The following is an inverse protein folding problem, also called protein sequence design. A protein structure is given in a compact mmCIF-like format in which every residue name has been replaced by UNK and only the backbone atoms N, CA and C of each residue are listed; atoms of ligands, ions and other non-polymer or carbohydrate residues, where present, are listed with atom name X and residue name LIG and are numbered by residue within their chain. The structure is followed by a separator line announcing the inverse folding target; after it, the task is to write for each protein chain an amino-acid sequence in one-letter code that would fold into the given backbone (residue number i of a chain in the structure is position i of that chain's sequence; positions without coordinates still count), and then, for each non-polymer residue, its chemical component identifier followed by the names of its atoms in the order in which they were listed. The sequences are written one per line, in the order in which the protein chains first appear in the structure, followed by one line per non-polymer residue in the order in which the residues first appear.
data_IF_837791684941
#
_entry.id   IF_837791684941
#
_cell.length_a   1.000
_cell.length_b   1.000
_cell.length_c   1.000
_cell.angle_alpha   90.00
_cell.angle_beta   90.00
_cell.angle_gamma   90.00
#
_symmetry.space_group_name_H-M   'P 1'
#
loop_
_entity.id
_entity.type
_entity.pdbx_description
1 polymer ?
#
# COMPACT_ATOMS: atom_id res chain seq x y z
N UNK A 1 -15.00 -9.42 -33.20
CA UNK A 1 -14.58 -8.03 -32.22
C UNK A 1 -13.24 -8.91 -31.31
N UNK A 2 -12.13 -7.54 -31.36
CA UNK A 2 -11.10 -8.93 -30.57
C UNK A 2 -11.32 -8.71 -29.05
N UNK A 3 -11.22 -9.43 -28.36
CA UNK A 3 -11.04 -9.49 -27.07
C UNK A 3 -10.19 -8.61 -26.53
N UNK A 4 -10.53 -7.16 -26.44
CA UNK A 4 -9.51 -6.13 -25.73
C UNK A 4 -8.77 -6.69 -24.38
N UNK A 5 -7.65 -7.32 -24.00
CA UNK A 5 -6.88 -8.05 -23.47
C UNK A 5 -7.01 -7.46 -22.29
N UNK A 6 -7.93 -8.09 -20.85
CA UNK A 6 -7.67 -7.45 -19.59
C UNK A 6 -6.15 -6.99 -18.96
N UNK A 7 -5.74 -5.85 -18.85
CA UNK A 7 -4.57 -5.35 -19.11
C UNK A 7 -4.38 -4.94 -17.14
N UNK A 8 -2.95 -5.15 -16.85
CA UNK A 8 -2.60 -4.59 -15.91
C UNK A 8 -1.95 -3.58 -15.64
N UNK A 9 -2.75 -3.03 -14.68
CA UNK A 9 -2.21 -1.69 -14.38
C UNK A 9 -1.79 -1.17 -12.83
N UNK A 10 -0.69 -0.35 -12.85
CA UNK A 10 -0.56 -0.06 -11.26
C UNK A 10 0.19 2.13 -11.80
N UNK A 11 -1.14 3.02 -12.16
CA UNK A 11 -0.60 4.37 -12.20
C UNK A 11 -0.60 4.97 -11.60
N UNK A 12 0.82 5.81 -11.21
CA UNK A 12 1.01 6.73 -10.47
C UNK A 12 1.03 8.57 -10.70
N UNK A 13 0.81 8.79 -10.39
CA UNK A 13 0.29 10.55 -10.61
C UNK A 13 0.79 11.33 -9.61
N UNK A 14 1.63 12.38 -9.77
CA UNK A 14 1.52 13.45 -8.64
C UNK A 14 0.85 14.74 -9.31
N UNK A 15 0.09 15.12 -8.88
CA UNK A 15 -1.39 16.16 -8.75
C UNK A 15 -1.12 17.35 -8.00
N UNK A 16 -1.17 18.21 -9.23
CA UNK A 16 -1.44 19.60 -7.98
C UNK A 16 -2.88 20.34 -7.98
N UNK A 17 -3.52 20.41 -7.14
CA UNK A 17 -4.80 20.36 -7.03
C UNK A 17 -5.72 19.64 -6.62
N UNK A 18 -5.17 18.44 -5.80
CA UNK A 18 -6.21 17.42 -6.01
C UNK A 18 -7.08 17.19 -5.15
N UNK A 19 -7.30 17.90 -4.24
CA UNK A 19 -8.61 18.50 -3.70
C UNK A 19 -9.74 18.63 -5.04
N UNK A 20 -9.93 18.68 -6.04
CA UNK A 20 -10.32 19.09 -7.43
C UNK A 20 -11.01 17.32 -7.78
N UNK A 21 -9.92 16.49 -7.69
CA UNK A 21 -10.47 14.89 -8.56
C UNK A 21 -11.31 14.03 -7.94
N UNK A 22 -12.59 14.01 -8.48
CA UNK A 22 -13.49 13.06 -8.40
C UNK A 22 -12.90 11.97 -8.84
N UNK A 23 -12.92 10.75 -7.51
CA UNK A 23 -12.26 9.68 -7.94
C UNK A 23 -13.44 8.91 -8.23
N UNK A 24 -14.73 9.12 -8.12
CA UNK A 24 -15.89 8.46 -8.49
C UNK A 24 -16.41 8.51 -10.11
N UNK A 25 -15.89 9.77 -10.75
CA UNK A 25 -15.48 10.34 -11.98
C UNK A 25 -14.50 8.83 -12.85
N UNK A 26 -13.21 9.21 -12.09
CA UNK A 26 -11.85 8.23 -12.20
C UNK A 26 -12.88 6.46 -12.33
N UNK A 27 -13.28 6.22 -11.55
CA UNK A 27 -13.85 4.61 -11.42
C UNK A 27 -14.86 4.80 -12.85
N UNK A 28 -15.35 5.64 -13.33
CA UNK A 28 -16.64 5.63 -14.16
C UNK A 28 -16.13 5.55 -15.36
N UNK A 29 -15.08 6.42 -15.54
CA UNK A 29 -14.24 6.24 -17.34
C UNK A 29 -13.93 5.23 -17.36
N UNK A 30 -13.65 4.13 -16.30
CA UNK A 30 -13.52 2.72 -16.66
C UNK A 30 -14.13 1.78 -17.31
N UNK A 31 -15.37 2.11 -16.94
CA UNK A 31 -16.84 1.14 -17.09
C UNK A 31 -16.68 1.26 -18.95
N UNK A 32 -16.62 2.27 -20.19
CA UNK A 32 -16.68 2.11 -20.78
C UNK A 32 -15.62 1.17 -21.23
N UNK A 33 -14.50 0.89 -20.98
CA UNK A 33 -13.36 -0.24 -21.34
C UNK A 33 -13.79 -1.47 -20.61
N UNK A 34 -15.34 -1.66 -19.84
CA UNK A 34 -14.81 -2.84 -19.70
C UNK A 34 -13.92 -3.48 -17.92
N UNK A 35 -13.54 -2.37 -17.56
CA UNK A 35 -12.36 -2.57 -17.06
C UNK A 35 -12.35 -2.20 -15.65
N UNK A 36 -12.74 -2.73 -14.71
CA UNK A 36 -12.52 -3.04 -13.27
C UNK A 36 -11.35 -2.29 -12.90
N UNK A 37 -11.63 -0.93 -12.42
CA UNK A 37 -10.40 -0.21 -11.40
C UNK A 37 -10.50 0.34 -10.10
N UNK A 38 -9.79 0.08 -8.95
CA UNK A 38 -9.95 1.02 -8.34
C UNK A 38 -9.07 2.32 -7.53
N UNK A 39 -9.01 3.30 -7.09
CA UNK A 39 -8.40 4.81 -7.20
C UNK A 39 -8.29 5.28 -5.66
N UNK A 40 -6.79 5.83 -5.65
CA UNK A 40 -6.83 6.58 -4.08
C UNK A 40 -5.93 7.81 -4.38
N UNK A 41 -6.30 8.83 -3.41
CA UNK A 41 -5.93 9.86 -3.22
C UNK A 41 -4.57 10.07 -1.86
N UNK A 42 -3.73 10.06 -2.43
CA UNK A 42 -2.77 10.60 -0.54
C UNK A 42 -2.59 12.21 -1.05
N UNK A 43 -2.76 12.63 -0.05
CA UNK A 43 -2.98 14.37 0.12
C UNK A 43 -1.61 14.70 0.74
N UNK A 44 -0.80 15.53 -0.19
CA UNK A 44 0.85 15.86 0.40
C UNK A 44 0.56 17.49 -0.03
N UNK A 45 0.85 18.10 1.51
CA UNK A 45 0.07 19.66 1.77
C UNK A 45 -0.67 19.69 0.91
N UNK A 46 -1.55 21.37 1.28
CA UNK A 46 -2.26 21.98 0.70
C UNK A 46 -2.19 22.19 -0.66
N UNK A 47 -1.63 21.90 -1.34
CA UNK A 47 -1.82 22.02 -3.06
C UNK A 47 -1.46 20.84 -3.62
N UNK A 48 -0.79 19.42 -3.09
CA UNK A 48 -0.51 18.49 -3.98
C UNK A 48 -1.11 17.31 -3.52
N UNK A 49 -1.04 16.07 -4.28
CA UNK A 49 -1.48 15.14 -4.19
C UNK A 49 -1.09 14.01 -4.84
N UNK A 50 -1.12 12.77 -4.53
CA UNK A 50 -0.64 11.66 -5.00
C UNK A 50 -2.08 10.96 -5.38
N UNK A 51 -2.20 10.39 -6.89
CA UNK A 51 -3.35 9.83 -6.90
C UNK A 51 -2.69 8.33 -7.76
N UNK A 52 -3.24 7.05 -7.37
CA UNK A 52 -3.04 5.78 -7.48
C UNK A 52 -4.25 5.16 -8.44
N UNK A 53 -4.11 4.49 -9.49
CA UNK A 53 -5.08 4.23 -10.12
C UNK A 53 -4.50 2.52 -10.69
N UNK A 54 -5.37 1.49 -10.27
CA UNK A 54 -5.14 0.01 -10.97
C UNK A 54 -6.29 -0.58 -10.97
N UNK A 55 -5.90 -1.69 -12.05
CA UNK A 55 -6.93 -2.56 -12.08
C UNK A 55 -7.00 -4.00 -11.11
N UNK A 56 -8.32 -4.05 -11.22
CA UNK A 56 -8.73 -5.12 -10.38
C UNK A 56 -9.41 -6.13 -10.79
N UNK A 57 -9.17 -7.92 -11.02
CA UNK A 57 -8.05 -8.08 -9.77
C UNK A 57 -6.48 -7.38 -10.42
N UNK A 58 -5.77 -7.18 -9.31
CA UNK A 58 -3.94 -6.71 -9.47
C UNK A 58 -3.60 -8.03 -9.47
N UNK A 59 -2.50 -8.09 -10.59
CA UNK A 59 -1.96 -9.35 -11.50
C UNK A 59 -0.74 -9.33 -11.32
N UNK A 60 -0.14 -8.26 -10.97
CA UNK A 60 1.49 -7.67 -10.90
C UNK A 60 1.60 -8.11 -9.32
N UNK A 61 2.71 -8.20 -9.37
CA UNK A 61 3.85 -8.81 -8.29
C UNK A 61 4.20 -7.68 -7.44
N UNK A 62 3.86 -6.46 -7.97
CA UNK A 62 4.97 -5.26 -6.80
C UNK A 62 3.92 -4.28 -6.89
N UNK A 63 3.84 -3.84 -5.69
CA UNK A 63 3.34 -2.22 -5.56
C UNK A 63 4.12 -1.06 -4.73
N UNK A 64 4.16 -0.04 -5.44
CA UNK A 64 5.36 0.84 -5.40
C UNK A 64 4.84 1.92 -4.84
N UNK A 65 5.41 2.83 -3.87
CA UNK A 65 5.07 4.22 -3.30
C UNK A 65 3.72 4.06 -2.45
N UNK A 66 3.28 2.88 -1.90
CA UNK A 66 2.23 3.01 -1.17
C UNK A 66 2.31 3.66 0.48
N UNK A 67 0.81 4.53 0.24
CA UNK A 67 1.04 5.25 1.66
C UNK A 67 -0.59 4.53 2.47
N UNK A 68 -0.78 5.17 4.18
CA UNK A 68 -1.81 4.81 4.68
C UNK A 68 -2.92 4.43 4.21
N UNK A 69 -2.95 5.26 3.09
CA UNK A 69 -4.52 5.37 2.34
C UNK A 69 -4.86 4.29 1.65
N UNK A 70 -3.78 3.99 0.82
CA UNK A 70 -4.06 2.59 -0.38
C UNK A 70 -5.51 1.68 0.29
N UNK A 71 -5.85 1.26 -0.18
CA UNK A 71 -7.14 0.29 0.25
C UNK A 71 -7.06 -0.62 0.12
N UNK A 72 -6.26 -1.00 1.59
CA UNK A 72 -6.36 -3.11 1.67
C UNK A 72 -7.01 -2.73 2.75
N UNK A 73 -8.40 -2.81 2.00
CA UNK A 73 -9.78 -2.79 2.75
C UNK A 73 -10.92 -4.14 2.18
N UNK A 74 -11.37 -4.81 2.74
CA UNK A 74 -12.80 -5.22 1.79
C UNK A 74 -12.61 -6.14 0.84
N UNK A 75 -11.87 -6.64 0.20
CA UNK A 75 -11.96 -7.07 -1.01
C UNK A 75 -10.94 -8.51 -1.02
N UNK A 76 -11.02 -10.04 -0.79
CA UNK A 76 -10.42 -11.16 -0.96
C UNK A 76 -9.80 -11.36 -2.35
N UNK A 77 -8.54 -11.70 -2.00
CA UNK A 77 -7.64 -11.81 -3.77
C UNK A 77 -7.27 -10.53 -4.67
N UNK A 78 -7.72 -9.52 -4.02
CA UNK A 78 -7.31 -8.25 -4.97
C UNK A 78 -5.84 -8.09 -5.29
N UNK A 79 -4.93 -8.22 -4.42
CA UNK A 79 -3.88 -8.30 -4.56
C UNK A 79 -2.85 -9.48 -4.28
N UNK A 80 -3.50 -10.77 -4.53
CA UNK A 80 -2.76 -12.12 -4.02
C UNK A 80 -1.39 -12.35 -4.87
N UNK A 81 -1.62 -11.52 -6.07
CA UNK A 81 0.02 -11.87 -6.35
C UNK A 81 1.15 -11.01 -5.89
N UNK A 82 0.63 -10.14 -5.41
CA UNK A 82 1.82 -9.33 -4.74
C UNK A 82 2.94 -9.74 -3.43
N UNK A 83 4.04 -9.56 -4.08
CA UNK A 83 5.08 -10.10 -3.47
C UNK A 83 6.03 -9.22 -2.87
N UNK A 84 6.23 -8.31 -3.44
CA UNK A 84 6.82 -6.94 -3.23
C UNK A 84 6.03 -5.45 -3.18
N UNK A 85 6.54 -4.95 -2.13
CA UNK A 85 5.64 -3.84 -1.41
C UNK A 85 6.63 -2.87 -0.92
N UNK A 86 6.62 -1.14 -1.22
CA UNK A 86 7.56 -0.42 -1.35
C UNK A 86 6.49 0.58 -0.48
N UNK A 87 6.50 0.85 0.67
CA UNK A 87 5.98 1.95 1.61
C UNK A 87 6.82 3.35 1.43
N UNK A 88 6.22 4.16 1.41
CA UNK A 88 6.94 5.43 1.29
C UNK A 88 5.69 6.48 1.45
N UNK A 89 5.77 7.03 2.65
CA UNK A 89 5.40 8.34 2.91
C UNK A 89 6.19 9.41 4.06
N UNK A 90 6.54 10.96 3.12
CA UNK A 90 7.56 11.60 3.71
C UNK A 90 6.66 12.94 4.73
N UNK A 91 5.32 12.48 4.53
CA UNK A 91 4.25 13.85 5.07
C UNK A 91 3.32 13.20 6.10
N UNK A 92 3.35 11.93 6.24
CA UNK A 92 2.45 11.61 7.40
C UNK A 92 3.03 10.17 8.22
N UNK A 93 3.27 9.67 9.15
CA UNK A 93 3.30 8.53 9.91
C UNK A 93 2.81 7.39 9.74
N UNK A 94 3.20 6.12 9.39
CA UNK A 94 2.52 4.86 9.45
C UNK A 94 2.27 4.42 10.13
N UNK A 95 0.36 4.50 10.65
CA UNK A 95 0.40 3.68 11.51
C UNK A 95 0.21 2.32 12.04
N UNK A 96 0.37 1.87 13.34
CA UNK A 96 0.69 0.52 13.35
C UNK A 96 -0.83 -0.35 12.94
N UNK A 97 -1.96 0.11 12.92
CA UNK A 97 -2.83 -0.98 12.05
C UNK A 97 -2.85 -0.72 10.38
N UNK A 98 -2.16 -0.20 9.41
CA UNK A 98 -1.95 -0.11 8.61
C UNK A 98 -0.88 -1.24 7.97
N UNK A 99 0.30 -0.98 8.77
CA UNK A 99 0.88 -2.32 8.50
C UNK A 99 0.17 -3.66 9.10
N UNK A 100 -0.74 -4.08 10.28
CA UNK A 100 -1.87 -5.47 10.17
C UNK A 100 -2.41 -4.88 9.22
N UNK A 101 -3.14 -4.33 8.50
CA UNK A 101 -3.68 -4.68 6.82
C UNK A 101 -3.06 -5.17 6.30
N UNK A 102 -1.57 -4.97 5.86
CA UNK A 102 -0.48 -5.34 5.10
C UNK A 102 -0.28 -6.67 5.62
N UNK A 103 -0.37 -6.95 6.55
CA UNK A 103 0.30 -8.65 6.69
C UNK A 103 -1.04 -9.51 6.45
N UNK A 104 -2.24 -9.02 6.64
CA UNK A 104 -3.65 -9.64 6.19
C UNK A 104 -4.17 -9.61 5.22
N UNK A 105 -3.54 -8.73 3.91
CA UNK A 105 -3.84 -8.50 2.54
C UNK A 105 -3.40 -9.20 1.90
N UNK A 106 -1.58 -8.57 2.28
CA UNK A 106 -0.59 -9.35 1.43
C UNK A 106 -0.19 -10.39 1.91
N UNK A 107 -0.59 -11.58 1.74
CA UNK A 107 -0.72 -13.21 2.25
C UNK A 107 0.75 -13.81 1.66
N UNK A 108 1.15 -13.30 0.69
CA UNK A 108 2.28 -13.97 -0.26
C UNK A 108 3.74 -12.81 -0.37
N UNK A 109 3.59 -12.08 0.47
CA UNK A 109 4.37 -10.77 0.75
C UNK A 109 5.90 -11.11 1.13
N UNK A 110 6.86 -11.13 0.22
CA UNK A 110 8.12 -11.90 0.66
C UNK A 110 8.60 -10.63 0.77
N UNK A 111 8.87 -9.76 0.28
CA UNK A 111 9.92 -7.97 0.04
C UNK A 111 9.22 -6.78 0.45
N UNK A 112 9.24 -6.14 1.67
CA UNK A 112 8.70 -4.98 2.02
C UNK A 112 9.98 -3.89 2.20
N UNK A 113 9.70 -2.93 1.42
CA UNK A 113 10.54 -2.04 2.21
C UNK A 113 10.13 -0.78 2.78
N UNK A 114 10.15 -0.10 3.84
CA UNK A 114 9.88 0.68 4.30
C UNK A 114 10.88 2.25 4.41
N UNK A 115 10.17 3.10 4.17
CA UNK A 115 11.06 4.75 3.87
C UNK A 115 9.74 5.35 4.73
N UNK A 116 10.19 6.03 6.02
CA UNK A 116 9.40 6.95 6.61
C UNK A 116 9.91 7.44 7.87
N UNK A 117 10.80 9.00 7.86
CA UNK A 117 11.56 9.44 8.95
C UNK A 117 10.68 10.42 9.61
N UNK A 118 9.27 9.88 9.70
CA UNK A 118 8.71 10.87 10.81
C UNK A 118 8.31 9.69 11.95
N UNK A 119 8.16 10.48 12.94
CA UNK A 119 7.90 9.51 14.46
C UNK A 119 6.38 8.83 13.89
N UNK A 120 6.85 8.03 14.92
CA UNK A 120 5.09 7.06 14.52
C UNK A 120 3.93 7.39 15.65
N UNK A 121 3.43 7.56 15.51
CA UNK A 121 1.94 8.29 16.28
C UNK A 121 1.24 7.38 16.98
N UNK A 122 0.92 6.28 16.57
CA UNK A 122 0.65 5.17 17.54
C UNK A 122 1.52 4.07 17.43
N UNK A 123 2.38 4.06 18.40
CA UNK A 123 3.16 2.85 19.03
C UNK A 123 2.29 2.25 19.39
N UNK A 124 2.25 1.04 19.08
CA UNK A 124 0.98 -0.21 19.72
C UNK A 124 1.74 -0.56 21.19
N UNK A 125 0.47 -0.14 21.99
CA UNK A 125 1.44 -0.34 23.57
C UNK A 125 0.44 -1.71 24.26
N UNK A 126 -0.39 -2.39 23.66
CA UNK A 126 -0.82 -3.93 23.69
C UNK A 126 -0.11 -5.02 23.17
N UNK A 127 0.02 -5.57 23.65
CA UNK A 127 0.79 -7.20 23.70
C UNK A 127 -0.26 -8.11 22.74
N UNK A 128 -1.33 -7.86 22.56
CA UNK A 128 -2.72 -8.67 21.30
C UNK A 128 -2.79 -7.96 20.12
N UNK A 129 -1.77 -7.66 19.59
CA UNK A 129 -2.01 -7.31 17.95
C UNK A 129 -0.35 -7.63 17.27
N UNK A 130 -0.64 -8.71 17.26
CA UNK A 130 0.84 -9.30 16.31
C UNK A 130 0.43 -9.12 15.09
N UNK A 131 1.55 -8.45 14.15
CA UNK A 131 1.40 -8.09 12.92
C UNK A 131 2.18 -9.52 12.56
N UNK A 132 2.14 -9.99 11.54
CA UNK A 132 2.55 -10.99 11.34
C UNK A 132 2.70 -11.71 9.64
N UNK A 133 4.25 -11.27 9.69
CA UNK A 133 4.56 -11.50 7.80
C UNK A 133 5.26 -13.17 7.74
N UNK A 134 4.00 -14.19 7.49
CA UNK A 134 4.64 -15.55 7.16
C UNK A 134 5.96 -15.82 6.41
N UNK A 135 5.43 -14.84 5.19
CA UNK A 135 6.62 -15.30 4.05
C UNK A 135 7.42 -14.18 3.69
N UNK A 136 7.63 -13.20 4.42
CA UNK A 136 8.37 -12.15 4.10
C UNK A 136 9.72 -13.11 4.35
N UNK A 137 10.80 -12.39 3.33
CA UNK A 137 12.32 -12.97 3.47
C UNK A 137 13.18 -11.86 3.46
N UNK A 138 12.44 -10.34 3.15
CA UNK A 138 13.73 -9.49 3.25
C UNK A 138 12.60 -8.25 3.43
N UNK A 139 12.93 -7.68 4.81
CA UNK A 139 12.92 -6.15 5.06
C UNK A 139 13.93 -5.61 4.81
N UNK A 140 13.56 -4.17 4.20
CA UNK A 140 14.33 -3.46 3.80
C UNK A 140 14.44 -2.06 4.41
N UNK A 141 14.83 -1.20 5.28
CA UNK A 141 14.37 -0.48 6.21
C UNK A 141 15.80 0.60 5.61
N UNK A 142 15.45 2.01 5.67
CA UNK A 142 16.18 2.87 4.71
C UNK A 142 15.52 4.04 5.11
N UNK A 143 16.30 5.60 5.51
CA UNK A 143 15.15 6.72 5.61
C UNK A 143 14.58 6.58 6.59
N UNK A 144 14.60 5.83 7.46
CA UNK A 144 13.63 5.27 8.33
C UNK A 144 13.82 5.76 10.40
N UNK A 145 12.68 5.96 10.55
CA UNK A 145 12.66 6.29 12.28
C UNK A 145 12.53 5.28 12.91
N UNK A 146 12.99 5.53 13.71
CA UNK A 146 13.58 4.04 14.93
C UNK A 146 12.52 3.51 15.62
N UNK A 147 11.23 3.85 15.64
CA UNK A 147 9.81 3.30 16.05
C UNK A 147 9.85 2.62 14.46
N UNK A 148 10.00 2.09 13.57
CA UNK A 148 9.31 1.24 12.41
C UNK A 148 10.23 0.31 12.80
N UNK A 149 11.39 0.45 12.87
CA UNK A 149 12.87 -0.52 13.41
C UNK A 149 12.06 -1.11 14.28
N UNK A 150 12.04 -0.61 15.53
CA UNK A 150 11.30 -1.04 16.73
C UNK A 150 9.73 -2.08 16.19
N UNK A 151 9.16 -1.63 15.48
CA UNK A 151 7.38 -2.38 15.19
C UNK A 151 7.73 -3.70 14.48
N UNK A 152 8.46 -3.46 13.28
CA UNK A 152 8.84 -4.34 12.29
C UNK A 152 9.88 -5.48 12.94
N UNK A 153 10.82 -4.93 13.47
CA UNK A 153 11.43 -6.25 14.50
C UNK A 153 12.09 -6.90 15.26
N UNK A 154 11.39 -6.10 16.34
CA UNK A 154 11.16 -6.53 17.91
C UNK A 154 9.71 -6.71 18.11
N UNK A 155 8.44 -6.04 17.15
CA UNK A 155 7.02 -6.74 17.32
C UNK A 155 6.11 -7.37 16.41
N UNK A 156 7.30 -7.62 15.80
CA UNK A 156 6.34 -8.18 14.22
C UNK A 156 6.52 -10.02 14.28
N UNK A 157 5.49 -10.91 13.76
CA UNK A 157 6.33 -12.11 13.83
C UNK A 157 6.67 -12.58 12.28
N UNK A 158 8.16 -12.82 12.04
CA UNK A 158 8.80 -12.81 10.71
C UNK A 158 9.86 -14.19 10.92
N UNK A 159 8.89 -15.07 10.73
CA UNK A 159 9.44 -16.63 11.11
C UNK A 159 10.36 -16.93 9.74
N UNK A 160 10.01 -15.78 8.21
CA UNK A 160 11.34 -16.32 7.68
C UNK A 160 12.14 -15.20 7.02
N UNK A 161 12.32 -14.12 7.98
CA UNK A 161 13.27 -13.08 7.76
C UNK A 161 14.83 -13.46 8.26
N UNK A 162 15.50 -14.07 7.07
CA UNK A 162 16.50 -14.34 7.36
C UNK A 162 18.06 -13.43 7.95
#
# INVERSE_FOLDING_TARGET
MPNLFQFDFHIRSILKNADHIELDKIRQSSIQYKQSIDCTIDYFNNQYGQCQIYSLPFIGTRLDFISNQFPLFNVENRFSNVTMLILFDDIKPFVHVFFQRVARTLLRLKVLEVVNLLEQEEKNSATNNSIEFHYLTTLILHDIHADYVEQLLCRTYLPCLI
#
